data_IF_019956474907
#
_entry.id   IF_019956474907
#
_cell.length_a   1.000
_cell.length_b   1.000
_cell.length_c   1.000
_cell.angle_alpha   90.00
_cell.angle_beta   90.00
_cell.angle_gamma   90.00
#
_symmetry.space_group_name_H-M   'P 1'
#
loop_
_entity.id
_entity.type
_entity.pdbx_description
1 polymer ?
#
# COMPACT_ATOMS: atom_id res chain seq x y z
N UNK A 1 -3.12 6.11 -2.51
CA UNK A 1 -4.09 5.07 -1.66
C UNK A 1 -3.49 5.09 0.16
N UNK A 2 -4.54 5.20 0.95
CA UNK A 2 -4.60 4.65 2.21
C UNK A 2 -5.63 3.51 2.96
N UNK A 3 -5.19 3.02 3.71
CA UNK A 3 -6.19 2.12 4.41
C UNK A 3 -5.55 2.11 5.83
N UNK A 4 -6.24 2.06 6.86
CA UNK A 4 -5.93 1.78 8.04
C UNK A 4 -6.97 0.10 8.61
N UNK A 5 -6.12 -1.13 9.19
CA UNK A 5 -6.77 -1.62 9.99
C UNK A 5 -6.41 -1.87 11.46
N UNK A 6 -8.01 -1.19 11.97
CA UNK A 6 -8.26 -0.89 13.63
C UNK A 6 -7.48 -2.07 14.98
N UNK A 7 -7.93 -3.56 13.97
CA UNK A 7 -7.23 -4.79 15.27
C UNK A 7 -5.84 -4.89 14.90
N UNK A 8 -5.44 -4.81 13.48
CA UNK A 8 -4.27 -4.41 13.52
C UNK A 8 -3.22 -3.79 13.78
N UNK A 9 -3.75 -2.45 14.06
CA UNK A 9 -3.10 -1.24 14.24
C UNK A 9 -2.11 -0.86 13.38
N UNK A 10 -2.58 -1.74 12.20
CA UNK A 10 -1.44 -1.41 11.36
C UNK A 10 -2.16 0.12 9.68
N UNK A 11 -1.71 0.63 9.18
CA UNK A 11 -1.53 1.64 8.35
C UNK A 11 -0.63 1.31 6.91
N UNK A 12 -1.67 1.12 6.04
CA UNK A 12 -0.83 0.95 4.48
C UNK A 12 -1.26 2.29 3.66
N UNK A 13 0.36 2.14 3.05
CA UNK A 13 -0.10 3.46 2.21
C UNK A 13 0.74 3.07 0.51
N UNK A 14 -0.21 3.37 -0.31
CA UNK A 14 0.57 3.00 -1.91
C UNK A 14 0.70 4.50 -2.53
N UNK A 15 1.66 4.48 -3.59
CA UNK A 15 2.12 5.64 -3.96
C UNK A 15 2.80 5.60 -4.68
N UNK A 16 3.78 6.52 -5.96
CA UNK A 16 4.14 5.89 -7.23
C UNK A 16 5.21 7.41 -6.96
N UNK A 17 6.58 7.50 -7.51
CA UNK A 17 7.13 8.43 -8.01
C UNK A 17 7.54 8.86 -9.18
N UNK A 18 7.98 9.60 -9.36
CA UNK A 18 8.16 10.34 -10.91
C UNK A 18 8.89 9.40 -12.04
N UNK A 19 9.83 8.61 -11.46
CA UNK A 19 10.30 7.29 -12.77
C UNK A 19 9.57 6.39 -12.82
N UNK A 20 7.89 6.36 -12.45
CA UNK A 20 7.09 5.58 -12.20
C UNK A 20 7.13 4.34 -11.20
N UNK A 21 8.13 4.33 -10.17
CA UNK A 21 8.32 3.15 -9.60
C UNK A 21 6.77 3.60 -8.20
N UNK A 22 6.70 2.35 -7.67
CA UNK A 22 5.53 2.06 -7.03
C UNK A 22 5.78 1.45 -5.64
N UNK A 23 5.43 1.77 -4.81
CA UNK A 23 5.31 1.34 -3.48
C UNK A 23 4.91 1.49 -2.54
N UNK A 24 4.56 0.66 -1.49
CA UNK A 24 4.00 -0.21 0.10
C UNK A 24 4.66 0.49 0.92
N UNK A 25 3.83 1.02 1.68
CA UNK A 25 4.58 1.46 3.00
C UNK A 25 3.04 0.96 3.89
N UNK A 26 3.90 0.36 5.27
CA UNK A 26 3.13 -0.41 6.36
C UNK A 26 4.01 0.60 7.63
N UNK A 27 2.86 1.19 7.89
CA UNK A 27 3.31 2.17 9.32
C UNK A 27 2.66 0.68 10.04
N UNK A 28 3.07 0.36 11.22
CA UNK A 28 2.76 -1.09 12.29
C UNK A 28 3.00 -0.19 13.47
N UNK A 29 2.10 -1.18 14.77
CA UNK A 29 1.82 -0.38 16.00
C UNK A 29 0.92 0.73 15.91
N UNK A 30 0.72 1.28 15.13
CA UNK A 30 -0.12 2.12 14.78
C UNK A 30 -1.32 2.47 15.88
N UNK A 31 -1.02 3.23 16.96
CA UNK A 31 -1.46 3.91 18.05
C UNK A 31 -1.75 5.46 17.68
N UNK A 32 -2.61 6.38 18.26
CA UNK A 32 -2.79 7.61 18.30
C UNK A 32 -2.70 8.11 19.25
N UNK A 33 -2.49 7.47 20.26
CA UNK A 33 -2.29 7.86 21.62
C UNK A 33 -0.41 7.33 21.86
N UNK A 34 0.20 6.45 21.11
CA UNK A 34 1.33 6.31 21.00
C UNK A 34 2.56 6.33 19.83
N UNK A 35 2.33 7.41 19.45
CA UNK A 35 2.31 7.66 18.30
C UNK A 35 4.77 7.00 18.08
N UNK A 36 5.30 7.29 19.52
CA UNK A 36 6.05 6.81 19.10
C UNK A 36 7.15 5.14 19.34
N UNK A 37 5.83 4.78 18.93
CA UNK A 37 6.21 3.04 19.18
C UNK A 37 5.56 2.98 17.34
N UNK A 38 5.30 3.73 16.46
CA UNK A 38 4.94 3.24 15.01
C UNK A 38 6.31 2.83 14.36
N UNK A 39 6.37 2.03 13.62
CA UNK A 39 7.33 1.22 12.95
C UNK A 39 6.86 1.64 11.09
N UNK A 40 7.84 2.20 10.53
CA UNK A 40 7.60 2.38 9.24
C UNK A 40 8.65 1.44 8.43
N UNK A 41 7.81 0.55 7.49
CA UNK A 41 8.71 -0.10 6.42
C UNK A 41 8.41 0.36 4.81
N UNK A 42 9.26 -0.03 4.20
CA UNK A 42 9.16 0.57 2.76
C UNK A 42 9.12 -0.72 1.53
N UNK A 43 8.37 -0.68 0.84
CA UNK A 43 8.58 -1.70 -0.28
C UNK A 43 8.30 -1.33 -1.41
N UNK A 44 9.16 -1.92 -2.46
CA UNK A 44 8.73 -1.31 -3.42
C UNK A 44 8.27 -2.50 -4.30
N UNK A 45 7.23 -1.94 -5.00
CA UNK A 45 6.15 -2.96 -5.57
C UNK A 45 7.16 -3.25 -7.01
N UNK A 46 6.42 -4.65 -7.50
CA UNK A 46 7.10 -4.79 -9.04
C UNK A 46 5.90 -4.47 -10.16
N UNK A 47 5.18 -2.98 -10.05
CA UNK A 47 4.60 -2.30 -10.83
C UNK A 47 4.79 -1.50 -11.23
N UNK A 48 5.82 -1.27 -12.27
CA UNK A 48 6.67 -0.11 -12.90
C UNK A 48 5.55 0.50 -13.97
N UNK A 49 5.32 1.50 -14.32
CA UNK A 49 4.47 1.87 -14.80
C UNK A 49 3.10 2.12 -14.96
N UNK A 50 2.65 1.61 -13.63
CA UNK A 50 1.44 1.45 -13.15
C UNK A 50 1.26 2.34 -12.41
N UNK A 51 -0.10 2.71 -12.44
CA UNK A 51 -0.91 3.58 -11.17
C UNK A 51 -1.68 3.79 -10.43
N UNK A 52 -0.73 2.99 -9.39
CA UNK A 52 -1.85 2.16 -8.11
C UNK A 52 -2.53 3.32 -7.07
N UNK A 53 -3.71 3.06 -7.20
CA UNK A 53 -4.78 4.09 -6.45
C UNK A 53 -5.08 3.59 -5.04
N UNK A 54 -5.61 2.35 -4.97
CA UNK A 54 -6.29 2.16 -3.77
C UNK A 54 -5.68 0.82 -3.01
N UNK A 55 -5.54 0.25 -1.30
CA UNK A 55 -5.20 -0.60 -1.06
C UNK A 55 -5.90 -0.93 0.18
N UNK A 56 -5.90 -2.32 0.16
CA UNK A 56 -6.82 -2.63 1.34
C UNK A 56 -6.09 -4.01 2.10
N UNK A 57 -5.80 -3.44 3.45
CA UNK A 57 -5.51 -4.07 4.10
C UNK A 57 -6.03 -5.57 3.94
N UNK A 58 -5.85 -6.95 4.10
CA UNK A 58 -6.08 -8.23 4.14
C UNK A 58 -6.05 -8.67 5.74
N UNK A 59 -4.22 -9.22 6.21
CA UNK A 59 -3.80 -9.07 7.39
C UNK A 59 -3.28 -8.81 7.67
N UNK A 60 -1.53 -9.07 8.29
CA UNK A 60 -0.41 -8.06 8.12
C UNK A 60 0.61 -8.32 7.09
N UNK A 61 0.38 -9.07 6.13
CA UNK A 61 1.51 -9.36 5.37
C UNK A 61 0.82 -9.11 3.94
N UNK A 62 -0.66 -9.55 3.46
CA UNK A 62 -1.10 -9.63 2.69
C UNK A 62 -2.51 -8.32 2.30
N UNK A 63 -2.26 -7.96 1.33
CA UNK A 63 -2.85 -6.84 0.76
C UNK A 63 -3.93 -6.81 -0.95
N UNK A 64 -4.90 -6.12 -0.85
CA UNK A 64 -5.43 -5.72 -2.21
C UNK A 64 -4.85 -4.45 -2.83
N UNK A 65 -4.27 -4.53 -4.07
CA UNK A 65 -3.99 -3.24 -4.49
C UNK A 65 -4.78 -2.92 -5.89
N UNK A 66 -5.52 -2.12 -5.84
CA UNK A 66 -5.74 -1.60 -7.12
C UNK A 66 -4.86 -0.54 -7.73
N UNK A 67 -4.90 -0.63 -9.63
CA UNK A 67 -4.34 0.25 -10.40
C UNK A 67 -5.42 0.71 -11.18
N UNK A 68 -4.95 2.12 -12.00
CA UNK A 68 -5.83 2.57 -12.68
C UNK A 68 -5.00 1.82 -14.01
N UNK A 69 -6.12 1.80 -15.28
CA UNK A 69 -5.57 1.67 -16.99
C UNK A 69 -5.07 2.93 -17.42
N UNK A 70 -4.41 2.78 -17.61
CA UNK A 70 -3.99 4.24 -18.95
C UNK A 70 -4.02 3.35 -20.66
N UNK A 71 -4.59 4.37 -20.87
CA UNK A 71 -4.49 4.09 -22.73
C UNK A 71 -5.48 3.01 -22.84
N UNK A 72 -4.76 2.04 -23.64
CA UNK A 72 -5.43 1.07 -23.82
C UNK A 72 -5.20 -0.52 -22.40
N UNK A 73 -4.79 0.39 -21.45
CA UNK A 73 -4.76 -0.96 -20.27
C UNK A 73 -5.82 -0.72 -19.46
N UNK A 74 -5.98 -2.13 -19.01
CA UNK A 74 -6.97 -1.80 -18.08
C UNK A 74 -6.96 -1.91 -16.54
N UNK A 75 -7.63 -1.27 -15.53
CA UNK A 75 -8.17 -1.23 -14.08
C UNK A 75 -7.14 -2.53 -13.94
N UNK A 76 -6.46 -3.22 -13.06
CA UNK A 76 -6.19 -4.40 -12.63
C UNK A 76 -6.53 -4.44 -10.96
N UNK A 77 -6.29 -5.43 -10.49
CA UNK A 77 -6.68 -5.99 -9.04
C UNK A 77 -5.03 -6.73 -8.65
N UNK A 78 -4.30 -6.45 -8.05
CA UNK A 78 -3.39 -7.09 -7.55
C UNK A 78 -3.44 -7.86 -5.87
N UNK A 79 -2.79 -9.04 -5.76
CA UNK A 79 -2.70 -9.38 -4.46
C UNK A 79 -1.37 -9.47 -3.90
N UNK A 80 -0.96 -8.49 -3.21
CA UNK A 80 0.55 -8.60 -2.44
C UNK A 80 0.81 -9.13 -1.26
N UNK A 81 1.58 -9.83 -1.55
CA UNK A 81 1.96 -10.49 -0.27
C UNK A 81 3.84 -10.11 0.59
N UNK A 82 3.93 -9.99 1.54
CA UNK A 82 4.81 -9.58 2.21
C UNK A 82 5.58 -10.35 2.55
#
# INVERSE_FOLDING_TARGET
GADYHHRLKLVALVGYVRSGEQFLYTLSSFDMENLNQVKMKKFKLPLDGKQVEAIKIIDQNNFWITSEGEGESFPMLYKIQL
#
